data_IF_846500470197
#
_entry.id   IF_846500470197
#
_cell.length_a   1.000
_cell.length_b   1.000
_cell.length_c   1.000
_cell.angle_alpha   90.00
_cell.angle_beta   90.00
_cell.angle_gamma   90.00
#
_symmetry.space_group_name_H-M   'P 1'
#
loop_
_entity.id
_entity.type
_entity.pdbx_description
1 polymer ?
#
# COMPACT_ATOMS: atom_id res chain seq x y z
N UNK A 1 -3.23 31.19 19.47
CA UNK A 1 -2.84 30.16 20.86
C UNK A 1 -3.82 29.12 21.64
N UNK A 2 -4.99 29.44 21.89
CA UNK A 2 -6.67 29.59 22.33
C UNK A 2 -7.03 28.18 21.44
N UNK A 3 -6.89 28.41 19.92
CA UNK A 3 -7.29 27.40 19.19
C UNK A 3 -6.71 26.13 18.66
N UNK A 4 -5.23 26.83 18.67
CA UNK A 4 -3.95 25.56 19.09
C UNK A 4 -4.32 24.59 20.29
N UNK A 5 -4.41 25.42 21.19
CA UNK A 5 -4.84 24.21 22.73
C UNK A 5 -6.09 23.69 22.51
N UNK A 6 -7.02 24.24 21.63
CA UNK A 6 -8.43 23.30 21.43
C UNK A 6 -8.17 22.11 20.97
N UNK A 7 -7.13 22.08 19.82
CA UNK A 7 -7.00 21.05 19.32
C UNK A 7 -5.55 20.28 19.49
N UNK A 8 -5.07 20.31 20.58
CA UNK A 8 -4.70 19.64 21.95
C UNK A 8 -2.66 19.84 21.32
N UNK A 9 -2.86 20.93 19.98
CA UNK A 9 -1.67 21.09 20.02
C UNK A 9 -0.57 22.46 20.80
N UNK A 10 0.79 21.42 21.78
CA UNK A 10 1.81 22.01 22.21
C UNK A 10 2.60 23.29 21.46
N UNK A 11 2.94 23.14 20.03
CA UNK A 11 3.73 23.98 19.38
C UNK A 11 3.42 25.33 19.27
N UNK A 12 4.46 26.22 19.53
CA UNK A 12 4.13 27.58 19.55
C UNK A 12 3.45 28.31 17.70
N UNK A 13 2.88 29.02 18.36
CA UNK A 13 2.25 29.90 17.25
C UNK A 13 3.21 30.30 15.33
N UNK A 14 4.06 30.25 16.07
CA UNK A 14 5.45 30.86 15.19
C UNK A 14 5.87 29.84 14.50
N UNK A 15 5.82 28.36 14.96
CA UNK A 15 6.51 27.02 13.99
C UNK A 15 6.17 26.78 13.40
N UNK A 16 6.91 26.37 11.85
CA UNK A 16 6.88 26.10 10.89
C UNK A 16 5.97 25.13 10.46
N UNK A 17 4.95 25.08 9.94
CA UNK A 17 3.75 23.84 9.28
C UNK A 17 5.20 22.55 9.04
N UNK A 18 6.03 23.01 8.32
CA UNK A 18 6.77 21.95 7.58
C UNK A 18 8.00 20.77 8.63
N UNK A 19 8.34 21.70 10.03
CA UNK A 19 8.70 21.03 11.04
C UNK A 19 7.89 20.78 11.95
N UNK A 20 6.95 20.46 11.62
CA UNK A 20 5.80 19.56 12.60
C UNK A 20 5.55 17.84 11.90
N UNK A 21 5.65 17.09 12.51
CA UNK A 21 4.92 15.64 11.84
C UNK A 21 3.71 15.28 11.46
N UNK A 22 3.17 15.16 10.35
CA UNK A 22 1.95 14.76 9.74
C UNK A 22 0.57 15.18 10.48
N UNK A 23 0.33 13.84 11.69
CA UNK A 23 -0.86 14.30 12.42
C UNK A 23 -0.83 15.64 13.02
N UNK A 24 0.37 16.51 13.91
CA UNK A 24 -0.16 17.76 14.13
C UNK A 24 -0.32 18.67 12.81
N UNK A 25 0.24 18.75 11.63
CA UNK A 25 -0.31 19.20 10.54
C UNK A 25 -1.93 19.13 10.45
N UNK A 26 -2.73 18.42 10.46
CA UNK A 26 -4.19 17.91 10.62
C UNK A 26 -4.65 18.60 11.51
N UNK A 27 -4.17 18.58 12.74
CA UNK A 27 -4.67 19.28 13.88
C UNK A 27 -4.65 20.90 13.63
N UNK A 28 -3.85 21.58 12.88
CA UNK A 28 -3.70 22.77 12.65
C UNK A 28 -4.80 22.70 10.97
N UNK A 29 -5.25 22.14 10.31
CA UNK A 29 -5.96 21.92 9.19
C UNK A 29 -7.30 22.79 10.31
N UNK A 30 -7.53 21.46 11.16
CA UNK A 30 -8.83 21.64 11.92
C UNK A 30 -8.90 22.75 12.64
N UNK A 31 -8.06 23.42 13.52
CA UNK A 31 -7.86 24.63 13.72
C UNK A 31 -8.22 25.56 13.10
N UNK A 32 -7.70 25.78 12.17
CA UNK A 32 -7.50 27.12 10.79
C UNK A 32 -9.31 26.83 10.32
N UNK A 33 -9.89 25.33 10.69
CA UNK A 33 -11.79 25.40 9.83
C UNK A 33 -12.07 26.11 11.60
N UNK A 34 -12.01 25.66 12.57
CA UNK A 34 -12.19 26.34 13.94
C UNK A 34 -12.30 27.63 13.84
N UNK A 35 -11.18 28.84 13.57
CA UNK A 35 -10.90 29.54 13.56
C UNK A 35 -11.67 30.40 12.71
N UNK A 36 -12.99 29.86 11.76
CA UNK A 36 -13.64 30.44 10.72
C UNK A 36 -15.59 30.20 11.29
N UNK A 37 -15.45 29.87 13.14
CA UNK A 37 -16.81 29.32 13.51
C UNK A 37 -17.25 28.62 12.73
N UNK A 38 -16.85 27.34 11.60
CA UNK A 38 -17.40 26.46 10.68
C UNK A 38 -19.13 25.73 11.54
N UNK A 39 -19.99 26.13 11.27
CA UNK A 39 -20.84 24.56 11.81
C UNK A 39 -21.30 23.81 11.39
N UNK A 40 -20.27 23.36 10.06
CA UNK A 40 -19.97 22.02 9.81
C UNK A 40 -18.52 21.99 9.22
N UNK A 41 -18.03 20.71 9.45
CA UNK A 41 -17.26 20.35 9.73
C UNK A 41 -16.85 19.01 8.85
N UNK A 42 -16.07 19.61 7.36
CA UNK A 42 -16.05 18.02 6.12
C UNK A 42 -14.46 17.56 6.52
N UNK A 43 -14.45 16.31 6.78
CA UNK A 43 -13.09 16.02 6.59
C UNK A 43 -12.82 14.71 5.88
N UNK A 44 -11.88 14.60 4.75
CA UNK A 44 -11.75 13.11 4.18
C UNK A 44 -10.54 12.85 4.30
N UNK A 45 -10.44 11.65 4.56
CA UNK A 45 -9.67 10.76 4.91
C UNK A 45 -8.59 11.25 6.26
N UNK A 46 -9.33 11.59 7.45
CA UNK A 46 -8.74 12.54 8.14
C UNK A 46 -7.18 11.81 8.84
N UNK A 47 -7.02 10.59 8.64
CA UNK A 47 -6.60 9.59 9.76
C UNK A 47 -5.77 8.72 9.12
N UNK A 48 -5.34 8.90 7.11
CA UNK A 48 -5.06 8.16 6.40
C UNK A 48 -3.06 8.23 6.59
N UNK A 49 -2.99 9.26 7.27
CA UNK A 49 -1.12 9.58 7.34
C UNK A 49 -1.14 9.32 8.68
N UNK A 50 -1.90 9.27 10.07
CA UNK A 50 -2.19 9.29 10.84
C UNK A 50 -1.50 7.44 11.21
N UNK A 51 -0.04 7.28 12.42
CA UNK A 51 -0.36 6.04 13.65
C UNK A 51 -1.41 6.41 14.26
N UNK A 52 -1.67 4.85 15.11
CA UNK A 52 -2.86 4.36 15.88
C UNK A 52 -3.16 5.97 16.82
N UNK A 53 -2.61 6.02 18.10
CA UNK A 53 -2.89 6.60 18.61
C UNK A 53 -2.83 8.62 18.29
N UNK A 54 -2.51 8.55 17.03
CA UNK A 54 -3.05 10.36 16.51
C UNK A 54 -4.24 10.17 15.96
N UNK A 55 -4.28 8.95 15.57
CA UNK A 55 -5.87 8.86 14.84
C UNK A 55 -6.71 8.72 16.07
N UNK A 56 -6.69 8.10 17.21
CA UNK A 56 -7.77 7.94 18.31
C UNK A 56 -7.97 9.82 19.37
N UNK A 57 -6.28 10.32 18.77
CA UNK A 57 -6.40 11.54 19.27
C UNK A 57 -7.11 12.45 18.77
N UNK A 58 -7.28 12.56 17.27
CA UNK A 58 -8.05 12.52 16.25
C UNK A 58 -9.52 12.49 16.77
N UNK A 59 -9.97 11.44 16.48
CA UNK A 59 -11.47 10.70 16.72
C UNK A 59 -11.89 11.76 18.22
N UNK A 60 -11.34 11.51 18.92
CA UNK A 60 -11.52 12.06 20.93
C UNK A 60 -11.62 13.17 20.63
N UNK A 61 -11.38 14.39 19.72
CA UNK A 61 -11.36 15.57 19.28
C UNK A 61 -12.65 15.64 18.45
N UNK A 62 -12.95 14.88 17.65
CA UNK A 62 -14.20 15.19 17.21
C UNK A 62 -15.27 14.95 17.46
N UNK A 63 -15.25 13.81 18.86
CA UNK A 63 -16.36 13.48 19.79
C UNK A 63 -16.79 14.73 21.21
N UNK A 64 -15.05 15.99 21.42
CA UNK A 64 -15.78 16.47 21.92
C UNK A 64 -16.16 17.87 21.10
N UNK A 65 -15.76 17.93 20.15
CA UNK A 65 -16.64 19.09 19.01
C UNK A 65 -18.04 18.91 19.07
N UNK A 66 -17.90 17.71 18.65
CA UNK A 66 -19.49 17.04 18.72
C UNK A 66 -20.18 17.45 20.08
N UNK A 67 -19.99 17.29 21.49
CA UNK A 67 -20.52 17.26 22.59
C UNK A 67 -21.26 19.28 22.25
N UNK A 68 -20.10 19.90 22.22
CA UNK A 68 -20.63 21.52 22.13
C UNK A 68 -20.98 22.00 20.66
N UNK A 69 -21.38 21.12 19.96
CA UNK A 69 -22.79 21.57 18.87
C UNK A 69 -22.31 21.49 17.54
N UNK A 70 -20.83 20.94 17.46
CA UNK A 70 -20.35 20.93 15.77
C UNK A 70 -20.66 19.94 15.24
N UNK A 71 -21.72 19.85 13.94
CA UNK A 71 -21.63 18.62 12.90
C UNK A 71 -20.40 18.65 12.04
N UNK A 72 -20.04 17.63 11.78
CA UNK A 72 -19.45 16.81 10.96
C UNK A 72 -19.82 15.93 10.13
N UNK A 73 -19.08 15.45 9.33
CA UNK A 73 -18.99 14.63 8.20
C UNK A 73 -17.47 14.00 8.06
N UNK A 74 -17.34 12.78 8.15
CA UNK A 74 -15.90 12.15 7.94
C UNK A 74 -16.33 11.26 6.65
N UNK A 75 -14.95 11.41 5.91
CA UNK A 75 -14.82 10.15 5.08
C UNK A 75 -13.79 9.91 5.03
N UNK A 76 -13.72 8.05 5.12
CA UNK A 76 -13.18 7.50 5.60
C UNK A 76 -13.19 5.83 5.23
N UNK A 77 -12.89 5.22 4.91
CA UNK A 77 -12.39 3.59 4.53
C UNK A 77 -12.19 2.43 5.57
N UNK A 78 -11.74 3.79 6.57
CA UNK A 78 -11.57 2.36 8.13
C UNK A 78 -12.40 2.72 8.94
N UNK A 79 -13.43 1.39 8.76
CA UNK A 79 -14.56 1.49 9.39
C UNK A 79 -15.01 0.59 11.07
N UNK A 80 -13.61 1.15 11.91
CA UNK A 80 -13.48 0.84 12.83
C UNK A 80 -13.81 2.33 13.62
N UNK A 81 -12.81 3.06 12.82
CA UNK A 81 -12.86 4.77 12.97
C UNK A 81 -14.69 5.26 12.87
N UNK A 82 -14.88 4.91 11.69
CA UNK A 82 -16.29 5.03 10.94
C UNK A 82 -17.59 4.55 12.49
N UNK A 83 -17.27 3.78 12.59
CA UNK A 83 -18.24 2.95 13.66
C UNK A 83 -18.24 3.49 14.83
N UNK A 84 -16.46 4.23 15.78
CA UNK A 84 -16.61 4.67 16.91
C UNK A 84 -16.80 6.18 16.65
N UNK A 85 -16.86 6.78 15.84
CA UNK A 85 -17.64 8.06 15.80
C UNK A 85 -19.01 9.53 15.24
N UNK A 86 -19.30 7.97 14.61
CA UNK A 86 -20.47 8.05 13.40
C UNK A 86 -21.50 8.30 14.21
N UNK A 87 -22.92 8.85 14.02
CA UNK A 87 -24.20 8.70 14.60
C UNK A 87 -25.00 7.89 13.05
N UNK A 88 -24.48 8.42 11.97
CA UNK A 88 -25.20 7.71 10.39
C UNK A 88 -24.22 7.48 10.04
N UNK A 89 -24.41 6.53 9.44
CA UNK A 89 -22.94 5.70 8.43
C UNK A 89 -23.79 5.85 7.00
N UNK A 90 -23.81 6.91 5.62
CA UNK A 90 -23.90 6.46 4.49
C UNK A 90 -23.06 5.91 3.46
N UNK A 91 -23.87 4.69 3.11
CA UNK A 91 -22.68 3.67 2.22
C UNK A 91 -22.54 4.22 0.93
N UNK A 92 -21.63 4.95 0.29
CA UNK A 92 -21.95 5.32 -1.03
C UNK A 92 -20.98 4.84 -1.94
N UNK A 93 -21.36 3.71 -3.26
CA UNK A 93 -20.84 3.04 -4.29
C UNK A 93 -21.08 4.05 -5.63
N UNK A 94 -19.80 3.90 -6.63
CA UNK A 94 -19.92 4.13 -7.87
C UNK A 94 -21.20 5.67 -7.99
N UNK A 95 -20.85 6.54 -7.17
CA UNK A 95 -21.45 7.88 -6.60
C UNK A 95 -23.09 7.86 -6.53
N UNK A 96 -23.70 6.73 -5.97
CA UNK A 96 -24.73 6.50 -5.15
C UNK A 96 -24.67 5.68 -3.85
N UNK A 97 -25.96 6.46 -3.34
CA UNK A 97 -26.62 6.37 -2.10
C UNK A 97 -26.94 4.64 -2.00
N UNK A 98 -26.16 3.70 -1.53
CA UNK A 98 -26.93 2.27 -1.19
C UNK A 98 -27.72 2.19 -0.36
N UNK A 99 -27.07 2.88 1.00
CA UNK A 99 -27.75 2.65 2.52
C UNK A 99 -27.15 3.54 3.60
N UNK A 100 -28.38 4.21 4.51
CA UNK A 100 -28.31 5.15 5.06
C UNK A 100 -28.16 3.93 6.60
N UNK A 101 -27.06 3.92 7.55
CA UNK A 101 -27.33 2.87 9.07
C UNK A 101 -27.40 4.22 9.82
N UNK A 102 -28.31 4.02 10.78
CA UNK A 102 -28.31 5.29 12.23
C UNK A 102 -28.00 3.93 12.89
N UNK A 103 -27.14 4.38 14.07
CA UNK A 103 -26.72 4.06 15.35
C UNK A 103 -27.51 3.93 16.51
N UNK A 104 -27.77 2.95 16.95
CA UNK A 104 -28.74 1.99 17.62
C UNK A 104 -30.39 2.17 17.24
N UNK A 105 -30.83 1.94 16.11
CA UNK A 105 -31.42 1.95 15.04
C UNK A 105 -31.31 0.29 14.39
N UNK A 106 -30.41 0.36 13.88
CA UNK A 106 -30.13 -0.40 12.32
C UNK A 106 -28.59 -1.18 13.09
N UNK A 107 -28.94 -2.71 13.03
CA UNK A 107 -27.59 -3.43 12.77
C UNK A 107 -26.20 -3.21 12.04
N UNK A 108 -25.25 -2.07 12.81
CA UNK A 108 -24.43 -1.52 12.36
C UNK A 108 -23.08 -3.08 12.56
N UNK A 109 -23.06 -3.63 11.39
CA UNK A 109 -21.92 -4.55 11.32
C UNK A 109 -20.81 -4.36 10.21
N UNK A 110 -19.29 -4.42 10.54
CA UNK A 110 -18.76 -4.26 9.63
C UNK A 110 -18.74 -5.20 8.45
N UNK A 111 -19.41 -6.62 7.95
CA UNK A 111 -19.61 -6.92 6.98
C UNK A 111 -21.10 -6.26 6.43
N UNK A 112 -21.89 -6.04 6.75
CA UNK A 112 -23.12 -5.39 6.24
C UNK A 112 -22.16 -3.79 5.53
N UNK A 113 -21.50 -3.15 6.26
CA UNK A 113 -21.26 -1.92 5.28
C UNK A 113 -20.15 -2.52 4.47
N UNK A 114 -18.88 -3.35 4.78
CA UNK A 114 -17.90 -3.75 3.49
C UNK A 114 -18.82 -4.46 2.12
N UNK A 115 -20.46 -4.63 2.29
CA UNK A 115 -20.89 -5.35 1.62
C UNK A 115 -21.87 -4.54 0.39
N UNK A 116 -22.11 -3.75 1.30
CA UNK A 116 -22.95 -2.35 0.71
C UNK A 116 -22.10 -1.29 -0.20
N UNK A 117 -20.62 -1.19 0.01
CA UNK A 117 -19.62 -1.05 -0.28
C UNK A 117 -19.06 -1.35 -1.69
N UNK A 118 -18.53 -2.81 -1.90
CA UNK A 118 -18.43 -3.93 -3.09
C UNK A 118 -19.05 -4.32 -3.66
N UNK A 119 -20.62 -4.61 -3.17
CA UNK A 119 -22.14 -4.99 -3.91
C UNK A 119 -22.10 -6.57 -3.52
N UNK A 120 -20.93 -6.78 -3.11
CA UNK A 120 -21.40 -8.49 -2.79
C UNK A 120 -20.68 -9.06 -0.97
N UNK A 121 -21.27 -10.21 -0.96
CA UNK A 121 -20.64 -9.68 0.59
C UNK A 121 -19.23 -10.82 0.57
N UNK A 122 -18.67 -10.47 1.00
CA UNK A 122 -17.00 -10.57 1.47
C UNK A 122 -17.02 -11.71 2.15
N UNK A 123 -17.28 -12.87 2.74
CA UNK A 123 -17.67 -13.72 3.60
C UNK A 123 -15.95 -14.10 4.69
N UNK A 124 -14.87 -13.16 4.02
CA UNK A 124 -13.48 -13.35 4.62
C UNK A 124 -13.22 -12.23 4.21
N UNK A 125 -12.24 -11.18 5.14
CA UNK A 125 -11.56 -10.11 4.84
C UNK A 125 -10.23 -10.18 3.91
N UNK A 126 -10.02 -11.19 3.97
CA UNK A 126 -8.94 -12.03 3.12
C UNK A 126 -9.35 -13.19 2.32
N UNK A 127 -9.24 -13.26 1.14
CA UNK A 127 -9.21 -14.55 0.67
C UNK A 127 -8.59 -16.23 1.12
N UNK A 128 -8.86 -16.80 1.39
CA UNK A 128 -8.45 -18.24 1.66
C UNK A 128 -7.76 -18.27 0.24
N UNK A 129 -6.78 -19.21 0.19
CA UNK A 129 -6.03 -20.13 -0.61
C UNK A 129 -5.04 -21.34 0.38
N UNK A 130 -4.63 -22.38 -0.51
CA UNK A 130 -4.17 -23.48 0.14
C UNK A 130 -3.02 -23.31 -0.44
N UNK A 131 -1.72 -22.89 0.47
CA UNK A 131 -0.33 -22.56 -0.02
C UNK A 131 0.52 -23.80 -0.71
N UNK A 132 0.87 -23.94 -1.91
CA UNK A 132 2.01 -24.87 -2.43
C UNK A 132 3.19 -24.19 -2.50
N UNK A 133 4.03 -24.30 -1.07
CA UNK A 133 5.48 -23.59 -1.33
C UNK A 133 6.39 -24.73 -1.76
N UNK A 134 7.02 -24.49 -2.43
CA UNK A 134 8.21 -25.01 -3.22
C UNK A 134 9.72 -24.81 -2.77
N UNK A 135 10.41 -25.17 -3.58
CA UNK A 135 12.16 -24.92 -3.19
C UNK A 135 12.00 -23.45 -3.12
N UNK A 136 13.45 -23.04 -2.51
CA UNK A 136 13.97 -22.06 -2.48
C UNK A 136 14.21 -21.08 -3.92
N UNK A 137 13.37 -19.65 -3.88
CA UNK A 137 13.75 -18.84 -5.08
C UNK A 137 14.21 -18.29 -5.08
N UNK A 138 14.68 -17.23 -3.20
CA UNK A 138 15.40 -16.30 -3.20
C UNK A 138 16.21 -16.29 -2.14
N UNK A 139 17.07 -16.14 -2.22
CA UNK A 139 18.07 -16.19 -0.26
C UNK A 139 18.96 -14.90 -0.51
N UNK A 140 18.62 -13.58 0.20
CA UNK A 140 19.81 -12.75 1.02
C UNK A 140 20.25 -13.23 2.41
N UNK A 141 21.65 -13.05 2.22
CA UNK A 141 22.41 -13.23 3.25
C UNK A 141 23.30 -12.28 3.78
N UNK A 142 23.62 -11.82 5.10
CA UNK A 142 24.17 -10.42 5.33
C UNK A 142 24.01 -9.28 4.79
N UNK A 143 22.94 -8.86 4.44
CA UNK A 143 22.49 -7.46 3.52
C UNK A 143 22.45 -6.60 4.21
N UNK A 144 23.30 -5.49 4.03
CA UNK A 144 23.75 -4.22 4.52
C UNK A 144 23.64 -2.97 3.44
N UNK A 145 22.77 -1.97 4.13
CA UNK A 145 22.60 -0.78 3.63
C UNK A 145 22.89 0.24 4.31
N UNK A 146 23.57 1.52 3.70
CA UNK A 146 23.71 2.45 4.33
C UNK A 146 23.20 3.88 3.84
N UNK A 147 22.98 4.75 4.27
CA UNK A 147 22.13 5.72 4.36
C UNK A 147 22.80 6.50 2.62
N UNK A 148 21.80 6.97 1.83
CA UNK A 148 22.34 7.56 0.96
C UNK A 148 23.64 9.34 0.80
N UNK A 149 23.04 9.89 1.56
CA UNK A 149 23.87 10.87 2.19
C UNK A 149 24.84 11.05 3.51
N UNK A 150 24.09 9.79 4.42
CA UNK A 150 24.92 9.85 5.30
C UNK A 150 25.52 8.79 5.59
N UNK A 151 26.23 8.08 5.01
CA UNK A 151 27.23 7.23 4.57
C UNK A 151 27.44 6.01 6.33
N UNK A 152 27.66 6.63 7.17
CA UNK A 152 27.84 5.76 8.71
C UNK A 152 26.64 5.54 9.10
N UNK A 153 25.36 5.82 8.79
CA UNK A 153 24.06 5.83 9.45
C UNK A 153 23.42 4.56 8.40
N UNK A 154 23.07 3.08 9.02
CA UNK A 154 23.15 2.14 8.25
C UNK A 154 21.62 2.03 8.62
N UNK A 155 20.93 1.98 7.16
CA UNK A 155 19.14 1.76 7.37
C UNK A 155 18.96 0.18 7.26
N UNK A 156 19.86 -0.99 6.56
CA UNK A 156 19.42 -2.28 6.83
C UNK A 156 20.84 -3.01 7.38
N UNK A 157 20.73 -3.32 8.25
CA UNK A 157 21.54 -3.82 9.10
C UNK A 157 21.86 -5.49 9.24
N UNK A 158 22.38 -5.98 8.63
CA UNK A 158 22.55 -7.59 8.61
C UNK A 158 21.80 -8.34 8.15
N UNK A 159 21.01 -8.23 7.28
CA UNK A 159 19.77 -8.99 6.51
C UNK A 159 19.44 -10.00 6.36
N UNK A 160 18.85 -11.07 6.55
CA UNK A 160 18.95 -12.47 5.85
C UNK A 160 17.33 -12.90 5.98
N UNK A 161 17.26 -13.26 4.56
CA UNK A 161 15.46 -13.32 4.00
C UNK A 161 15.83 -14.46 3.30
N UNK A 162 14.53 -15.76 3.14
CA UNK A 162 14.75 -16.46 2.51
C UNK A 162 12.78 -16.57 1.87
N UNK A 163 12.97 -16.41 0.48
CA UNK A 163 11.69 -16.72 -0.42
C UNK A 163 11.32 -17.59 -1.13
N UNK A 164 10.84 -18.40 -1.29
CA UNK A 164 10.16 -19.63 -1.31
C UNK A 164 9.20 -20.06 -2.71
N UNK A 165 9.11 -20.59 -3.78
CA UNK A 165 8.11 -20.44 -4.91
C UNK A 165 6.52 -20.89 -3.99
N UNK A 166 5.92 -20.11 -5.03
CA UNK A 166 3.97 -20.20 -4.48
C UNK A 166 4.18 -19.59 -2.77
N UNK A 167 5.02 -18.60 -2.21
CA UNK A 167 4.79 -18.51 -1.10
C UNK A 167 4.98 -16.83 -1.14
N UNK A 168 3.84 -16.42 -0.30
CA UNK A 168 4.03 -15.11 0.33
C UNK A 168 4.72 -14.54 1.76
N UNK A 169 5.78 -14.12 1.75
CA UNK A 169 6.40 -13.62 2.78
C UNK A 169 6.08 -12.35 3.14
N UNK A 170 5.65 -12.16 4.48
CA UNK A 170 5.49 -10.66 4.75
C UNK A 170 6.83 -10.27 5.38
N UNK A 171 6.93 -8.62 5.09
CA UNK A 171 7.96 -8.20 6.12
C UNK A 171 6.87 -7.25 6.55
N UNK A 172 6.85 -6.87 8.20
CA UNK A 172 6.37 -6.40 9.12
C UNK A 172 6.88 -5.49 9.97
N UNK A 173 6.90 -4.23 10.51
CA UNK A 173 7.50 -3.36 11.36
C UNK A 173 7.13 -1.67 11.51
N UNK A 174 8.00 -1.01 12.21
CA UNK A 174 7.27 0.17 12.30
C UNK A 174 7.64 1.02 11.51
N UNK A 175 6.96 2.32 10.88
CA UNK A 175 7.18 3.34 9.97
C UNK A 175 9.44 3.83 10.79
N UNK A 176 9.86 3.84 9.66
CA UNK A 176 11.18 3.98 9.43
C UNK A 176 12.13 2.78 9.63
N UNK A 177 11.28 1.41 9.71
CA UNK A 177 12.25 0.70 10.55
C UNK A 177 13.18 0.12 8.99
N UNK A 178 12.85 0.41 7.62
CA UNK A 178 13.89 0.22 6.31
C UNK A 178 13.55 -0.85 5.81
N UNK A 179 11.61 -1.19 6.03
CA UNK A 179 11.36 -2.15 4.52
C UNK A 179 11.30 -1.49 3.29
N UNK A 180 11.20 -0.38 3.14
CA UNK A 180 11.19 0.32 2.16
C UNK A 180 12.67 0.28 0.99
N UNK A 181 13.52 0.89 2.14
CA UNK A 181 15.07 1.10 2.17
C UNK A 181 15.72 -0.31 1.22
N UNK A 182 14.90 -1.71 2.41
CA UNK A 182 15.65 -3.03 2.16
C UNK A 182 15.03 -3.45 0.58
N UNK A 183 13.69 -3.05 0.25
CA UNK A 183 13.17 -3.74 -1.10
C UNK A 183 13.92 -2.82 -2.21
N UNK A 184 14.13 -1.77 -2.23
CA UNK A 184 14.64 -0.58 -2.74
C UNK A 184 16.09 -1.34 -3.40
N UNK A 185 16.68 -1.72 -2.47
CA UNK A 185 18.46 -2.14 -2.07
C UNK A 185 18.19 -2.97 -2.88
N UNK A 186 17.53 -4.16 -2.57
CA UNK A 186 17.29 -5.34 -3.40
C UNK A 186 16.94 -5.21 -5.13
N UNK A 187 16.36 -4.26 -5.15
CA UNK A 187 15.83 -3.91 -7.13
C UNK A 187 16.81 -3.03 -7.35
N UNK A 188 17.73 -3.54 -7.98
CA UNK A 188 18.65 -2.65 -8.43
C UNK A 188 19.45 -1.93 -7.95
N UNK A 189 19.92 -2.02 -6.45
CA UNK A 189 20.48 -0.75 -5.67
C UNK A 189 19.81 0.65 -5.87
N UNK A 190 18.78 0.32 -5.90
CA UNK A 190 17.63 1.69 -6.34
C UNK A 190 17.55 3.00 -5.07
N UNK A 191 17.88 2.25 -3.67
CA UNK A 191 18.43 2.79 -2.65
C UNK A 191 19.44 2.64 -2.07
N UNK A 192 20.12 3.40 -1.64
CA UNK A 192 21.31 3.49 -0.23
C UNK A 192 22.75 3.63 -0.88
N UNK A 193 23.69 3.33 0.15
CA UNK A 193 24.87 3.08 -0.76
C UNK A 193 25.86 2.16 0.66
N UNK A 194 26.91 2.09 -0.17
CA UNK A 194 28.02 0.79 0.57
C UNK A 194 27.24 -0.23 0.71
N UNK A 195 26.29 -0.61 0.33
CA UNK A 195 25.70 -2.04 -0.15
C UNK A 195 26.44 -3.43 -0.19
N UNK A 196 26.29 -4.04 0.49
CA UNK A 196 27.46 -5.45 1.00
C UNK A 196 26.36 -6.40 1.11
N UNK A 197 26.70 -7.70 1.11
CA UNK A 197 25.82 -9.25 1.08
C UNK A 197 25.71 -9.80 0.35
N UNK A 198 24.86 -10.86 -0.01
CA UNK A 198 24.39 -11.68 -0.94
C UNK A 198 23.38 -11.69 -0.98
N UNK A 199 22.83 -11.99 -2.76
CA UNK A 199 21.92 -12.25 -3.28
C UNK A 199 21.61 -13.53 -4.29
N UNK A 200 20.73 -14.40 -3.80
CA UNK A 200 20.75 -15.51 -4.39
C UNK A 200 19.95 -15.53 -5.00
N UNK A 201 19.48 -15.57 -6.68
CA UNK A 201 18.18 -16.48 -7.57
C UNK A 201 18.31 -18.01 -7.63
N UNK A 202 17.38 -18.65 -7.59
CA UNK A 202 17.16 -19.93 -7.97
C UNK A 202 18.44 -21.05 -7.73
N UNK A 203 19.52 -20.48 -6.43
CA UNK A 203 20.74 -21.37 -5.79
C UNK A 203 21.46 -20.25 -6.49
N UNK A 204 22.12 -19.69 -7.40
CA UNK A 204 22.74 -19.09 -8.33
C UNK A 204 22.98 -17.39 -7.68
N UNK A 205 23.83 -17.38 -6.87
CA UNK A 205 24.68 -16.06 -6.83
C UNK A 205 24.69 -14.86 -8.11
N UNK A 206 24.03 -13.58 -7.27
CA UNK A 206 23.50 -12.45 -8.38
C UNK A 206 23.71 -11.20 -8.25
N UNK A 207 24.06 -10.19 -8.70
CA UNK A 207 24.87 -8.79 -8.80
C UNK A 207 23.83 -8.16 -9.43
N UNK A 208 22.70 -7.65 -9.06
CA UNK A 208 21.80 -6.31 -9.41
C UNK A 208 22.64 -5.16 -9.57
N UNK A 209 22.90 -4.65 -10.17
CA UNK A 209 23.60 -3.15 -9.60
C UNK A 209 22.85 -1.97 -10.22
N UNK A 210 21.46 -2.37 -11.32
CA UNK A 210 20.71 -1.72 -11.93
C UNK A 210 19.43 -2.44 -11.99
N UNK A 211 18.56 -1.26 -11.78
CA UNK A 211 17.00 -1.66 -12.31
C UNK A 211 16.77 -2.75 -13.37
N UNK A 212 17.61 -2.50 -14.24
CA UNK A 212 17.20 -3.34 -15.62
C UNK A 212 18.09 -4.63 -15.47
N UNK A 213 19.15 -5.03 -14.51
CA UNK A 213 19.57 -6.41 -14.23
C UNK A 213 18.46 -7.07 -13.50
N UNK A 214 18.10 -6.04 -12.40
CA UNK A 214 16.87 -7.25 -11.34
C UNK A 214 16.04 -7.64 -12.77
N UNK A 215 15.44 -6.60 -13.49
CA UNK A 215 13.91 -7.02 -14.29
C UNK A 215 14.20 -8.42 -14.56
N UNK A 216 15.76 -7.85 -15.72
CA UNK A 216 16.44 -9.13 -16.38
C UNK A 216 16.65 -10.37 -15.28
N UNK A 217 17.19 -10.46 -14.30
CA UNK A 217 16.70 -11.13 -13.06
C UNK A 217 15.49 -12.38 -12.91
N UNK A 218 14.22 -11.55 -13.52
CA UNK A 218 12.73 -11.85 -13.32
C UNK A 218 12.61 -11.47 -11.92
N UNK A 219 13.25 -10.26 -11.27
CA UNK A 219 13.01 -9.79 -9.99
C UNK A 219 11.79 -8.41 -10.41
N UNK A 220 10.68 -7.76 -9.93
CA UNK A 220 9.87 -6.52 -9.70
C UNK A 220 9.44 -6.02 -8.33
N UNK A 221 9.45 -5.02 -8.29
CA UNK A 221 8.90 -3.44 -7.07
C UNK A 221 7.86 -3.11 -7.88
N UNK A 222 7.17 -3.33 -7.18
CA UNK A 222 5.79 -2.73 -7.10
C UNK A 222 6.23 -1.15 -5.69
N UNK A 223 6.24 -0.30 -5.86
CA UNK A 223 6.86 0.84 -4.88
C UNK A 223 5.07 1.64 -4.35
N UNK A 224 5.50 1.70 -2.95
CA UNK A 224 4.63 2.60 -2.18
C UNK A 224 4.47 3.64 -3.06
N UNK A 225 4.63 4.65 -3.57
CA UNK A 225 4.21 5.85 -4.60
C UNK A 225 4.02 5.65 -5.83
N UNK A 226 2.91 5.05 -5.83
CA UNK A 226 2.36 4.46 -7.17
C UNK A 226 2.50 6.61 -8.18
N UNK A 227 1.96 7.30 -7.22
CA UNK A 227 1.83 8.34 -8.13
C UNK A 227 2.89 9.06 -8.60
N UNK A 228 4.32 9.14 -7.88
CA UNK A 228 5.27 9.85 -7.75
C UNK A 228 6.57 8.69 -8.66
N UNK A 229 6.37 7.40 -8.19
CA UNK A 229 7.60 6.61 -8.67
C UNK A 229 6.56 5.81 -9.62
N UNK A 230 5.64 5.05 -9.09
CA UNK A 230 5.14 4.05 -9.86
C UNK A 230 4.68 3.77 -11.30
N UNK A 231 4.14 4.62 -11.87
CA UNK A 231 3.12 5.26 -12.79
C UNK A 231 3.80 6.99 -13.67
N UNK A 232 3.33 7.01 -14.88
CA UNK A 232 3.32 8.23 -15.42
C UNK A 232 1.87 8.78 -15.38
N UNK A 233 1.50 9.69 -14.75
CA UNK A 233 -0.30 9.74 -14.73
C UNK A 233 -0.72 10.83 -15.69
N UNK A 234 0.39 11.58 -16.25
CA UNK A 234 -0.06 11.88 -18.09
C UNK A 234 -0.13 10.79 -19.20
N UNK A 235 0.21 10.08 -18.90
CA UNK A 235 0.15 8.85 -20.23
C UNK A 235 -0.79 7.83 -19.59
N UNK A 236 -1.28 7.41 -21.40
CA UNK A 236 -2.45 6.41 -21.27
C UNK A 236 -1.93 5.27 -20.38
N UNK A 237 -2.51 3.90 -19.82
CA UNK A 237 -2.85 3.10 -19.73
C UNK A 237 -1.75 1.98 -20.69
N UNK A 238 -2.21 1.83 -21.34
CA UNK A 238 -1.09 1.35 -21.95
C UNK A 238 0.15 1.45 -22.45
N UNK A 239 0.81 2.59 -22.19
CA UNK A 239 1.99 3.01 -22.41
C UNK A 239 2.96 2.71 -20.76
N UNK A 240 1.68 2.58 -19.79
CA UNK A 240 2.34 2.29 -18.16
C UNK A 240 2.41 1.05 -18.15
N UNK A 241 1.53 0.32 -19.17
CA UNK A 241 1.16 -1.45 -19.08
C UNK A 241 2.42 -1.96 -19.29
N UNK A 242 3.23 -1.72 -20.85
CA UNK A 242 4.28 -2.41 -21.67
C UNK A 242 5.52 -1.59 -20.68
N UNK A 243 5.55 -0.57 -19.79
CA UNK A 243 6.44 0.25 -19.73
C UNK A 243 7.98 -0.02 -19.36
N UNK A 244 7.93 -1.87 -18.38
CA UNK A 244 8.36 -2.33 -17.76
C UNK A 244 8.97 -2.99 -18.94
N UNK A 245 8.43 -3.84 -19.86
CA UNK A 245 9.18 -4.67 -20.87
C UNK A 245 9.04 -4.40 -22.33
N UNK A 246 9.58 -2.82 -22.82
CA UNK A 246 9.14 -2.43 -24.08
C UNK A 246 9.68 -3.20 -25.30
N UNK A 247 10.53 -4.40 -24.90
CA UNK A 247 11.30 -4.96 -25.89
C UNK A 247 9.92 -6.10 -26.62
N UNK A 248 9.19 -6.50 -25.90
CA UNK A 248 8.55 -7.75 -26.13
C UNK A 248 7.12 -6.78 -26.77
N UNK A 249 7.26 -5.57 -26.77
CA UNK A 249 6.17 -4.62 -27.96
C UNK A 249 6.32 -3.87 -28.78
N UNK A 250 7.78 -4.40 -29.16
CA UNK A 250 8.67 -3.36 -30.25
C UNK A 250 9.79 -4.69 -31.49
N UNK A 251 9.76 -3.96 -32.32
CA UNK A 251 10.23 -4.39 -33.68
C UNK A 251 11.32 -3.58 -34.19
N UNK A 252 12.56 -3.77 -33.81
CA UNK A 252 13.72 -3.77 -33.66
C UNK A 252 14.04 -2.27 -33.02
N UNK A 253 13.83 -1.06 -33.33
CA UNK A 253 13.86 -0.13 -31.57
C UNK A 253 11.96 0.42 -32.27
N UNK A 254 11.34 -0.02 -32.91
CA UNK A 254 10.30 0.63 -33.07
C UNK A 254 8.51 0.30 -32.05
N UNK A 255 8.08 0.86 -31.62
CA UNK A 255 6.97 0.10 -30.69
C UNK A 255 6.04 -0.02 -31.80
N UNK A 256 5.53 -1.31 -31.65
CA UNK A 256 4.19 -2.00 -31.90
C UNK A 256 3.02 -1.17 -31.51
N UNK A 257 2.19 0.07 -32.31
CA UNK A 257 1.26 0.14 -31.48
C UNK A 257 -0.28 -0.98 -31.12
N UNK A 258 -0.31 -1.71 -32.08
CA UNK A 258 -1.08 -2.21 -32.16
C UNK A 258 -0.97 -3.56 -31.07
N UNK A 259 0.22 -4.28 -30.83
CA UNK A 259 0.33 -5.07 -30.36
C UNK A 259 0.49 -4.59 -28.53
N UNK A 260 0.89 -3.01 -28.12
CA UNK A 260 0.99 -2.31 -26.92
C UNK A 260 -0.63 -2.42 -26.60
N UNK A 261 -1.04 -1.93 -27.43
CA UNK A 261 -2.78 -2.13 -27.11
C UNK A 261 -3.19 -3.04 -26.59
N UNK A 262 -2.85 -4.20 -27.86
CA UNK A 262 -3.65 -5.23 -27.27
C UNK A 262 -3.36 -6.30 -25.63
N UNK A 263 -1.76 -5.45 -25.43
CA UNK A 263 -1.42 -6.15 -24.15
C UNK A 263 -2.19 -5.64 -22.81
N UNK A 264 -2.48 -4.41 -23.42
CA UNK A 264 -2.86 -3.54 -22.29
C UNK A 264 -4.39 -3.46 -22.43
N UNK A 265 -4.94 -3.75 -23.26
CA UNK A 265 -6.89 -4.75 -22.84
C UNK A 265 -6.60 -6.18 -22.50
N UNK A 266 -5.82 -6.74 -22.37
CA UNK A 266 -5.79 -8.18 -21.76
C UNK A 266 -4.93 -8.06 -20.14
N UNK A 267 -4.57 -7.17 -20.12
CA UNK A 267 -4.34 -6.65 -18.57
C UNK A 267 -5.67 -6.46 -18.35
N UNK A 268 -6.03 -5.26 -18.67
CA UNK A 268 -7.58 -4.66 -18.26
C UNK A 268 -8.61 -5.92 -17.89
N UNK A 269 -8.95 -6.76 -18.98
CA UNK A 269 -9.41 -7.89 -18.55
C UNK A 269 -9.18 -8.57 -17.76
N UNK A 270 -7.73 -8.85 -17.22
CA UNK A 270 -7.24 -10.38 -16.47
C UNK A 270 -7.07 -9.15 -14.90
N UNK A 271 -7.20 -8.18 -14.94
CA UNK A 271 -7.17 -7.15 -13.42
C UNK A 271 -8.18 -6.68 -13.19
N UNK A 272 -9.48 -6.87 -14.23
CA UNK A 272 -10.48 -6.22 -13.74
C UNK A 272 -10.63 -4.60 -14.04
N UNK A 273 -9.27 -4.48 -15.02
CA UNK A 273 -9.64 -2.54 -14.68
C UNK A 273 -10.44 -1.88 -15.31
N UNK A 274 -11.28 -0.91 -14.40
CA UNK A 274 -12.45 -0.65 -14.67
C UNK A 274 -11.96 0.90 -15.08
N UNK A 275 -11.97 1.29 -16.89
CA UNK A 275 -11.75 2.03 -17.23
C UNK A 275 -12.46 2.07 -18.84
N UNK A 276 -12.78 3.04 -19.44
CA UNK A 276 -13.48 3.07 -20.94
C UNK A 276 -12.75 2.98 -21.54
N UNK A 277 -11.54 2.82 -21.58
CA UNK A 277 -10.41 2.82 -22.90
C UNK A 277 -9.37 2.93 -22.25
N UNK A 278 -8.48 1.92 -22.53
CA UNK A 278 -7.03 1.89 -22.48
C UNK A 278 -5.78 2.96 -23.07
N UNK A 279 -6.85 3.89 -23.74
CA UNK A 279 -6.17 5.22 -24.08
C UNK A 279 -6.69 6.50 -23.21
N UNK A 280 -6.88 5.96 -22.18
CA UNK A 280 -7.09 6.82 -20.99
C UNK A 280 -6.01 7.17 -20.05
N UNK A 281 -5.99 8.17 -19.81
CA UNK A 281 -4.31 8.30 -19.16
C UNK A 281 -5.20 7.94 -17.58
N UNK A 282 -3.63 7.31 -17.01
CA UNK A 282 -3.77 6.64 -15.24
C UNK A 282 -4.25 7.66 -14.80
N UNK A 283 -4.08 8.85 -14.76
CA UNK A 283 -4.60 9.79 -13.42
C UNK A 283 -5.68 10.40 -13.64
N UNK A 284 -6.76 9.72 -14.15
CA UNK A 284 -8.14 9.65 -14.38
C UNK A 284 -8.88 8.43 -13.55
N UNK A 285 -7.82 7.57 -13.16
CA UNK A 285 -8.20 6.52 -12.60
C UNK A 285 -8.26 6.63 -11.00
N UNK A 286 -9.41 5.84 -10.62
CA UNK A 286 -9.43 5.42 -8.90
C UNK A 286 -8.00 4.78 -8.39
N UNK A 287 -7.85 5.13 -7.22
CA UNK A 287 -6.92 4.77 -6.66
C UNK A 287 -6.46 3.16 -6.86
N UNK A 288 -7.57 2.40 -6.83
CA UNK A 288 -7.57 0.74 -6.57
C UNK A 288 -7.14 0.26 -8.49
N UNK A 289 -7.81 0.66 -9.25
CA UNK A 289 -8.03 0.90 -10.82
C UNK A 289 -5.83 1.87 -11.29
N UNK A 290 -5.54 2.57 -10.65
CA UNK A 290 -4.37 3.19 -11.02
C UNK A 290 -3.33 1.53 -9.91
N UNK A 291 -3.84 1.07 -8.94
CA UNK A 291 -3.07 -0.05 -8.46
C UNK A 291 -2.72 -1.25 -9.49
N UNK A 292 -3.80 -1.40 -10.31
CA UNK A 292 -4.06 -2.99 -11.03
C UNK A 292 -3.00 -2.29 -12.25
N UNK A 293 -3.22 -1.03 -12.96
CA UNK A 293 -2.52 -0.79 -13.91
C UNK A 293 -0.49 -1.03 -13.51
N UNK A 294 -0.47 -0.48 -12.19
CA UNK A 294 0.75 -0.61 -11.63
C UNK A 294 1.39 -2.16 -11.68
N UNK A 295 0.50 -3.19 -10.72
CA UNK A 295 0.66 -4.30 -10.97
C UNK A 295 0.73 -5.09 -12.77
N UNK A 296 -0.13 -4.41 -13.41
CA UNK A 296 -0.16 -4.83 -14.91
C UNK A 296 1.24 -4.97 -15.58
N UNK A 297 2.02 -3.55 -15.31
CA UNK A 297 3.11 -2.99 -15.61
C UNK A 297 4.32 -4.09 -15.55
N UNK A 298 4.51 -4.17 -13.98
CA UNK A 298 5.28 -5.53 -13.50
C UNK A 298 4.80 -6.96 -14.08
N UNK A 299 3.76 -7.28 -13.56
CA UNK A 299 3.29 -8.58 -14.43
C UNK A 299 3.47 -8.79 -15.52
N UNK A 300 3.91 -7.59 -16.96
CA UNK A 300 3.60 -7.59 -18.14
C UNK A 300 5.45 -7.92 -18.25
N UNK A 301 6.31 -7.82 -17.39
CA UNK A 301 7.69 -8.20 -17.45
C UNK A 301 7.79 -9.63 -17.25
N UNK A 302 6.98 -10.70 -16.60
CA UNK A 302 6.70 -11.50 -16.19
C UNK A 302 8.03 -11.86 -14.93
N UNK A 303 7.51 -11.81 -14.25
CA UNK A 303 8.59 -11.86 -12.85
C UNK A 303 8.52 -13.05 -12.33
N UNK A 304 9.19 -13.68 -11.62
CA UNK A 304 9.52 -14.93 -10.54
C UNK A 304 9.46 -14.21 -9.21
N UNK A 305 9.74 -13.36 -8.99
CA UNK A 305 9.48 -12.33 -7.63
C UNK A 305 9.27 -11.12 -7.45
N UNK A 306 8.04 -10.99 -7.05
CA UNK A 306 7.13 -9.76 -6.90
C UNK A 306 7.22 -9.16 -5.20
N UNK A 307 8.35 -8.13 -5.26
CA UNK A 307 7.95 -7.12 -3.95
C UNK A 307 7.36 -6.29 -3.96
N UNK A 308 5.93 -6.22 -3.23
CA UNK A 308 5.04 -5.41 -2.89
C UNK A 308 5.12 -4.60 -1.98
N UNK A 309 5.70 -3.45 -2.05
CA UNK A 309 5.52 -2.49 -1.19
C UNK A 309 4.73 -1.30 -0.59
N UNK A 310 3.51 -1.47 0.27
CA UNK A 310 2.26 -1.14 0.42
C UNK A 310 0.98 -1.57 -0.16
N UNK A 311 0.37 -2.61 -0.95
CA UNK A 311 0.17 -2.57 -2.48
C UNK A 311 -1.18 -2.24 -2.34
N UNK A 312 -1.70 -2.15 -1.10
CA UNK A 312 -3.37 -1.75 -0.72
C UNK A 312 -3.55 -0.23 -0.02
N UNK A 313 -2.17 0.26 -0.16
CA UNK A 313 -2.54 1.91 0.62
C UNK A 313 -3.33 2.95 0.08
N UNK A 314 -4.05 3.47 0.33
CA UNK A 314 -4.96 4.64 -0.33
C UNK A 314 -5.98 3.97 -1.56
N UNK A 315 -6.48 2.75 -1.09
CA UNK A 315 -7.37 2.24 -1.85
C UNK A 315 -8.65 1.82 -0.90
N UNK A 316 -9.79 1.54 -1.58
CA UNK A 316 -10.66 1.02 -0.94
C UNK A 316 -11.25 -0.39 -0.36
N UNK A 317 -11.64 -1.18 0.40
CA UNK A 317 -11.71 -2.24 0.81
C UNK A 317 -12.15 -2.72 -0.55
N UNK A 318 -12.99 -2.74 -1.56
CA UNK A 318 -13.48 -3.47 -2.29
C UNK A 318 -12.47 -3.52 -3.40
N UNK A 319 -11.25 -2.60 -3.63
CA UNK A 319 -10.14 -2.80 -4.15
C UNK A 319 -8.90 -3.26 -3.57
N UNK A 320 -9.08 -3.32 -2.16
CA UNK A 320 -7.78 -4.41 -1.66
C UNK A 320 -8.40 -5.64 -1.65
N UNK A 321 -9.14 -6.19 -1.57
CA UNK A 321 -9.52 -7.74 -1.52
C UNK A 321 -9.22 -8.04 -3.09
N UNK A 322 -9.58 -7.28 -3.98
CA UNK A 322 -9.42 -7.46 -5.55
C UNK A 322 -7.69 -7.76 -5.25
N UNK A 323 -7.15 -6.98 -5.18
CA UNK A 323 -5.12 -6.87 -4.84
C UNK A 323 -5.39 -8.61 -4.18
N UNK A 324 -5.74 -8.54 -3.14
CA UNK A 324 -5.20 -9.82 -2.49
C UNK A 324 -5.58 -11.05 -3.69
N UNK A 325 -6.52 -10.59 -4.37
CA UNK A 325 -6.82 -12.24 -5.17
C UNK A 325 -5.66 -12.56 -5.97
N UNK A 326 -5.34 -11.43 -6.81
CA UNK A 326 -4.45 -11.39 -7.45
C UNK A 326 -3.30 -11.51 -7.02
N UNK A 327 -2.77 -11.67 -5.45
CA UNK A 327 -1.71 -11.80 -5.29
C UNK A 327 -1.85 -13.29 -5.08
N UNK A 328 -3.04 -14.23 -4.44
CA UNK A 328 -2.76 -15.17 -3.92
C UNK A 328 -2.92 -16.14 -5.82
N UNK A 329 -3.12 -15.08 -6.48
CA UNK A 329 -3.11 -16.07 -8.27
C UNK A 329 -1.59 -16.12 -8.71
N UNK A 330 -1.03 -15.40 -8.26
CA UNK A 330 0.42 -15.44 -8.66
C UNK A 330 1.21 -16.32 -8.45
N UNK A 331 0.69 -16.65 -6.38
CA UNK A 331 1.38 -17.59 -5.90
C UNK A 331 0.87 -18.57 -6.00
N UNK A 332 -0.34 -19.07 -6.71
CA UNK A 332 -0.63 -20.34 -7.42
C UNK A 332 -0.39 -20.75 -8.65
N UNK A 333 -0.08 -19.69 -9.07
CA UNK A 333 0.91 -19.68 -10.56
C UNK A 333 2.71 -19.68 -10.11
N UNK A 334 2.82 -19.86 -9.15
CA UNK A 334 4.26 -20.15 -8.83
C UNK A 334 5.57 -19.17 -8.74
N UNK A 335 4.58 -18.44 -8.88
CA UNK A 335 5.30 -16.59 -8.56
C UNK A 335 5.65 -16.73 -6.95
N UNK A 336 6.55 -16.49 -6.79
CA UNK A 336 6.85 -15.83 -5.09
C UNK A 336 7.07 -14.18 -4.85
N UNK A 337 6.00 -13.93 -3.83
CA UNK A 337 5.78 -12.92 -3.48
C UNK A 337 6.61 -12.22 -1.87
N UNK A 338 7.12 -11.19 -2.12
CA UNK A 338 7.18 -10.14 -0.75
C UNK A 338 6.40 -9.12 -0.53
N UNK A 339 5.55 -9.34 0.44
CA UNK A 339 4.54 -8.04 0.89
C UNK A 339 5.16 -7.21 2.07
N UNK A 340 5.05 -6.41 1.68
CA UNK A 340 5.74 -4.85 2.92
C UNK A 340 4.35 -4.18 3.00
N UNK A 341 3.87 -4.28 4.56
CA UNK A 341 2.57 -3.21 4.49
C UNK A 341 2.46 -3.20 6.18
N UNK A 342 2.57 -1.93 6.51
CA UNK A 342 2.04 -0.95 7.97
C UNK A 342 1.22 -1.33 8.08
N UNK A 343 0.25 -2.56 7.39
CA UNK A 343 -0.90 -2.79 8.18
C UNK A 343 -1.32 -4.18 8.82
N UNK A 344 -1.27 -4.38 10.24
CA UNK A 344 -0.66 -5.90 10.81
C UNK A 344 -1.90 -6.93 9.97
N UNK A 345 -2.75 -6.38 10.38
CA UNK A 345 -4.22 -7.45 9.55
C UNK A 345 -4.10 -7.88 8.83
N UNK A 346 -3.39 -7.15 7.26
CA UNK A 346 -2.81 -7.45 6.18
C UNK A 346 -1.82 -8.81 6.54
N UNK A 347 -0.68 -8.40 6.80
CA UNK A 347 0.20 -9.48 7.16
C UNK A 347 -0.54 -10.58 7.80
N UNK A 348 -1.26 -10.32 8.51
CA UNK A 348 -1.91 -11.57 9.11
C UNK A 348 -2.55 -13.15 8.22
N UNK A 349 -3.39 -11.74 7.29
CA UNK A 349 -4.05 -12.56 6.69
C UNK A 349 -3.94 -13.07 5.21
N UNK A 350 -2.65 -12.66 4.41
CA UNK A 350 -2.15 -12.59 3.49
C UNK A 350 -0.84 -13.62 3.14
N UNK A 351 0.12 -13.62 4.70
CA UNK A 351 1.49 -14.11 4.24
C UNK A 351 1.28 -15.49 4.95
N UNK A 352 2.21 -16.56 4.55
CA UNK A 352 2.42 -17.18 4.77
C UNK A 352 3.85 -17.79 6.14
N UNK A 353 4.57 -16.76 5.70
CA UNK A 353 6.02 -16.56 7.07
C UNK A 353 5.80 -15.12 6.54
N UNK A 354 6.20 -14.39 8.05
CA UNK A 354 6.44 -13.05 8.69
C UNK A 354 7.61 -13.16 9.26
N UNK A 355 8.07 -11.74 8.50
CA UNK A 355 9.76 -11.21 9.07
C UNK A 355 9.33 -10.10 10.27
N UNK A 356 9.77 -9.78 10.78
CA UNK A 356 9.52 -8.67 11.80
C UNK A 356 10.54 -7.84 11.68
N UNK A 357 10.86 -6.56 11.20
CA UNK A 357 11.65 -5.42 11.01
C UNK A 357 11.71 -4.62 11.80
N UNK A 358 12.86 -4.30 12.89
CA UNK A 358 13.17 -3.28 13.26
C UNK A 358 14.87 -2.52 12.93
N UNK A 359 14.45 -0.77 13.05
CA UNK A 359 15.90 -0.30 13.05
C UNK A 359 16.69 -1.09 11.99
N UNK A 360 16.50 -1.34 11.03
CA UNK A 360 17.31 -2.04 9.86
C UNK A 360 17.39 -3.76 9.78
N UNK A 361 16.92 -4.11 11.15
CA UNK A 361 17.35 -5.55 11.30
C UNK A 361 16.32 -6.34 11.12
N UNK A 362 16.28 -7.56 11.38
CA UNK A 362 15.21 -8.72 10.80
C UNK A 362 15.60 -9.16 12.45
N UNK A 363 14.39 -8.93 13.72
CA UNK A 363 14.50 -9.45 14.80
C UNK A 363 13.22 -10.58 15.00
N UNK A 364 12.60 -10.71 14.61
CA UNK A 364 11.64 -11.93 14.33
C UNK A 364 11.20 -12.44 12.87
N UNK A 365 10.99 -13.84 13.19
CA UNK A 365 10.73 -14.75 11.86
C UNK A 365 9.46 -15.93 12.67
N UNK A 366 8.08 -15.50 11.75
CA UNK A 366 6.83 -16.14 12.38
C UNK A 366 6.49 -16.92 11.06
N UNK A 367 5.54 -18.38 11.29
CA UNK A 367 4.67 -19.26 10.48
C UNK A 367 3.68 -18.01 10.51
N UNK A 368 3.01 -17.82 9.17
CA UNK A 368 1.42 -16.90 9.40
C UNK A 368 0.65 -17.25 10.16
N UNK A 369 0.43 -19.14 10.30
CA UNK A 369 -0.46 -19.07 10.99
C UNK A 369 -0.51 -19.25 12.97
N UNK A 370 0.53 -18.97 13.05
CA UNK A 370 1.30 -18.85 14.78
C UNK A 370 1.32 -17.25 14.67
N UNK A 371 1.30 -16.46 14.30
CA UNK A 371 1.65 -14.53 14.37
C UNK A 371 0.23 -14.22 14.80
N UNK A 372 -0.04 -13.91 15.68
CA UNK A 372 -0.99 -12.71 16.64
C UNK A 372 -0.62 -11.54 16.68
N UNK A 373 -1.74 -10.49 16.65
CA UNK A 373 -1.22 -9.19 16.94
C UNK A 373 -0.83 -8.55 18.69
N UNK A 374 -0.25 -9.72 19.29
CA UNK A 374 0.23 -9.35 20.43
C UNK A 374 1.77 -9.66 20.48
#
# INVERSE_FOLDING_TARGET
>A
SELLKTVGLKEGPQTLIKDIGVGKQQLVEIAKALAKNAKLLILDEPTASLNETDSKALLDLMLELKKKGMTSIIISHKLNEISYVADKITVIRDGSTIETLVKGKDDITESRIIKGMVGREIADRFPKREPKIGDVRMEVKHWTVHHPLYSERKVVDDVNIIVKKGEVVGISGLMGAGRTELAMSLFGKSYGSNISGELYINGKIVHLNTVQEAIKNHLAYVTEDRKGNGLILSNPIKINTTLANLDAVSSHTVIDKDKEYNVAVDYKKKLNTKCPTVEQNVGNLSGGNQQKVLLAKWMFADPDILILDEPTRGIDVGAKYEIYCIINQLVAEGKSVIMISSELPEILGMCDRIYVMNEGKIVGELAGSEATQE
#
